data_IF_135639712481
#
_entry.id   IF_135639712481
#
_cell.length_a   1.000
_cell.length_b   1.000
_cell.length_c   1.000
_cell.angle_alpha   90.00
_cell.angle_beta   90.00
_cell.angle_gamma   90.00
#
_symmetry.space_group_name_H-M   'P 1'
#
loop_
_entity.id
_entity.type
_entity.pdbx_description
1 polymer ?
#
# COMPACT_ATOMS: atom_id res chain seq x y z
N UNK A 1 13.70 16.87 -1.05
CA UNK A 1 14.97 16.70 0.15
C UNK A 1 14.64 17.97 0.59
N UNK A 2 14.62 19.19 0.33
CA UNK A 2 14.85 20.83 1.38
C UNK A 2 13.65 20.80 1.33
N UNK A 3 12.57 20.39 1.03
CA UNK A 3 11.14 20.45 1.68
C UNK A 3 10.46 19.30 2.84
N UNK A 4 11.10 18.29 2.57
CA UNK A 4 11.06 16.86 3.95
C UNK A 4 11.93 17.79 4.74
N UNK A 5 12.90 18.27 4.62
CA UNK A 5 13.73 18.86 6.21
C UNK A 5 12.89 19.75 6.83
N UNK A 6 12.36 20.90 6.27
CA UNK A 6 11.82 21.50 6.95
C UNK A 6 10.60 21.38 6.87
N UNK A 7 10.21 20.18 7.19
CA UNK A 7 8.51 19.59 7.47
C UNK A 7 8.90 18.32 8.42
N UNK A 8 10.38 18.50 9.26
CA UNK A 8 11.06 18.09 10.33
C UNK A 8 11.03 16.43 9.80
N UNK A 9 11.37 15.98 8.59
CA UNK A 9 12.11 14.70 8.52
C UNK A 9 13.63 14.88 8.73
N UNK A 10 14.13 13.80 9.70
CA UNK A 10 15.72 13.85 9.95
C UNK A 10 16.56 13.76 8.47
N UNK A 11 17.90 14.43 8.25
CA UNK A 11 18.83 14.71 7.20
C UNK A 11 19.25 12.72 7.41
N UNK A 12 19.02 12.22 8.45
CA UNK A 12 19.37 10.44 8.11
C UNK A 12 18.58 9.38 7.65
N UNK A 13 17.07 9.83 7.64
CA UNK A 13 16.04 9.16 7.10
C UNK A 13 16.29 9.46 5.56
N UNK A 14 16.36 11.45 4.91
CA UNK A 14 16.57 11.48 3.74
C UNK A 14 17.67 10.73 3.16
N UNK A 15 18.70 11.14 3.53
CA UNK A 15 19.84 9.83 3.08
C UNK A 15 19.55 8.50 2.51
N UNK A 16 18.82 7.76 3.69
CA UNK A 16 18.59 6.43 3.50
C UNK A 16 17.44 6.35 2.26
N UNK A 17 16.57 7.00 2.54
CA UNK A 17 15.28 7.02 1.76
C UNK A 17 15.43 7.49 0.24
N UNK A 18 16.67 8.44 0.37
CA UNK A 18 16.54 8.63 -1.42
C UNK A 18 17.90 8.48 -1.98
N UNK A 19 18.48 7.57 -1.14
CA UNK A 19 19.63 6.99 -1.73
C UNK A 19 20.00 6.04 -3.07
N UNK A 20 18.91 5.66 -3.55
CA UNK A 20 18.56 4.25 -4.64
C UNK A 20 17.46 5.71 -5.91
N UNK A 21 16.68 5.96 -5.35
CA UNK A 21 15.66 6.88 -5.57
C UNK A 21 16.05 7.10 -7.00
N UNK A 22 14.95 6.58 -8.21
CA UNK A 22 15.09 6.99 -9.90
C UNK A 22 13.80 7.72 -10.27
N UNK A 23 14.04 8.14 -11.61
CA UNK A 23 12.58 8.52 -11.80
C UNK A 23 12.24 7.93 -12.83
N UNK A 24 10.97 6.92 -12.58
CA UNK A 24 10.39 5.99 -12.99
C UNK A 24 8.69 6.69 -14.15
N UNK A 25 9.45 6.73 -15.61
CA UNK A 25 8.58 6.90 -16.87
C UNK A 25 7.45 6.33 -16.70
N UNK A 26 7.22 4.83 -16.61
CA UNK A 26 6.07 3.58 -16.79
C UNK A 26 5.05 4.67 -15.61
N UNK A 27 5.80 4.99 -14.48
CA UNK A 27 5.15 5.35 -13.14
C UNK A 27 3.79 6.54 -13.71
N UNK A 28 4.19 7.60 -14.37
CA UNK A 28 3.91 8.25 -14.66
C UNK A 28 3.21 7.89 -16.13
N UNK A 29 3.08 6.74 -16.58
CA UNK A 29 2.03 6.75 -17.96
C UNK A 29 1.37 5.56 -17.61
N UNK A 30 1.29 4.85 -15.80
CA UNK A 30 0.57 3.82 -15.60
C UNK A 30 -0.74 5.12 -14.55
N UNK A 31 0.00 6.68 -14.78
CA UNK A 31 -1.03 7.34 -13.23
C UNK A 31 -2.38 7.97 -15.01
N UNK A 32 -1.77 8.02 -16.08
CA UNK A 32 -2.60 8.31 -17.02
C UNK A 32 -3.51 6.98 -17.78
N UNK A 33 -2.69 6.04 -17.86
CA UNK A 33 -4.05 5.34 -18.07
C UNK A 33 -4.26 3.89 -17.08
N UNK A 34 -5.44 3.90 -16.66
CA UNK A 34 -5.92 3.63 -15.40
C UNK A 34 -6.97 2.40 -15.86
N UNK A 35 -6.45 1.07 -15.90
CA UNK A 35 -7.82 -0.26 -16.64
C UNK A 35 -9.48 -0.16 -16.73
N UNK A 36 -9.42 0.76 -15.25
CA UNK A 36 -10.82 0.44 -14.70
C UNK A 36 -11.35 1.51 -15.42
N UNK A 37 -11.30 2.19 -15.85
CA UNK A 37 -11.90 3.39 -16.85
C UNK A 37 -12.14 2.55 -18.66
N UNK A 38 -11.66 1.45 -18.67
CA UNK A 38 -12.19 0.14 -19.75
C UNK A 38 -12.75 -0.73 -19.68
N UNK A 39 -12.84 -1.50 -18.53
CA UNK A 39 -14.37 -2.76 -18.39
C UNK A 39 -15.32 -1.88 -18.18
N UNK A 40 -16.01 -2.92 -18.56
CA UNK A 40 -17.72 -3.38 -18.30
C UNK A 40 -17.47 -3.89 -16.75
N UNK A 41 -18.36 -3.58 -15.91
CA UNK A 41 -18.64 -3.96 -14.60
C UNK A 41 -18.68 -5.07 -14.46
N UNK A 42 -19.46 -5.78 -15.34
CA UNK A 42 -19.48 -7.67 -15.59
C UNK A 42 -17.91 -8.25 -15.33
N UNK A 43 -17.77 -8.49 -16.67
CA UNK A 43 -16.47 -8.35 -17.04
C UNK A 43 -14.81 -8.09 -15.63
N UNK A 44 -15.36 -7.12 -15.18
CA UNK A 44 -14.83 -6.31 -13.78
C UNK A 44 -14.75 -7.55 -13.18
N UNK A 45 -16.38 -7.84 -12.09
CA UNK A 45 -16.88 -8.72 -10.93
C UNK A 45 -16.10 -10.04 -11.70
N UNK A 46 -16.47 -10.81 -12.84
CA UNK A 46 -15.94 -12.24 -13.19
C UNK A 46 -14.28 -12.16 -13.17
N UNK A 47 -13.52 -11.58 -13.33
CA UNK A 47 -12.56 -11.32 -13.46
C UNK A 47 -11.29 -11.22 -12.00
N UNK A 48 -12.33 -10.81 -10.62
CA UNK A 48 -11.87 -10.43 -9.50
C UNK A 48 -12.31 -11.50 -8.47
N UNK A 49 -13.40 -12.03 -8.82
CA UNK A 49 -14.47 -12.69 -7.85
C UNK A 49 -14.57 -13.79 -8.52
N UNK A 50 -13.17 -14.80 -9.36
CA UNK A 50 -13.42 -15.90 -10.20
C UNK A 50 -13.05 -17.01 -8.84
N UNK A 51 -13.99 -18.34 -9.50
CA UNK A 51 -14.22 -19.63 -8.78
C UNK A 51 -12.78 -19.79 -8.03
N UNK A 52 -11.72 -19.91 -8.84
CA UNK A 52 -10.64 -19.74 -7.79
C UNK A 52 -10.08 -19.24 -6.77
N UNK A 53 -10.54 -17.67 -7.01
CA UNK A 53 -9.96 -16.88 -5.75
C UNK A 53 -11.02 -17.72 -4.96
N UNK A 54 -12.49 -17.48 -4.58
CA UNK A 54 -13.40 -18.03 -3.99
C UNK A 54 -12.83 -18.81 -3.01
N UNK A 55 -12.55 -20.60 -3.83
CA UNK A 55 -11.90 -20.86 -3.27
C UNK A 55 -11.01 -20.97 -2.11
N UNK A 56 -10.00 -20.32 -2.72
CA UNK A 56 -8.72 -19.99 -2.14
C UNK A 56 -8.86 -18.80 -0.60
N UNK A 57 -10.35 -18.25 -0.85
CA UNK A 57 -10.51 -17.65 0.59
C UNK A 57 -10.89 -18.22 1.31
N UNK A 58 -12.11 -19.31 0.99
CA UNK A 58 -12.75 -20.63 2.15
C UNK A 58 -11.30 -20.92 2.36
N UNK A 59 -10.42 -21.23 1.87
CA UNK A 59 -9.29 -22.14 2.60
C UNK A 59 -8.58 -21.45 3.55
N UNK A 60 -8.13 -20.24 3.15
CA UNK A 60 -7.69 -19.42 3.81
C UNK A 60 -8.52 -19.22 5.26
N UNK A 61 -9.70 -18.62 5.64
CA UNK A 61 -10.21 -18.40 6.35
C UNK A 61 -10.91 -19.61 6.99
N UNK A 62 -10.78 -20.69 6.87
CA UNK A 62 -10.62 -21.84 7.66
C UNK A 62 -9.04 -22.32 8.42
N UNK A 63 -7.88 -21.69 7.65
CA UNK A 63 -6.73 -22.17 8.06
C UNK A 63 -6.46 -21.01 9.34
N UNK A 64 -6.92 -20.25 9.24
CA UNK A 64 -6.76 -18.91 9.84
C UNK A 64 -7.84 -18.07 10.87
N UNK A 65 -9.10 -19.15 11.02
CA UNK A 65 -10.52 -19.10 11.96
C UNK A 65 -10.10 -18.27 13.04
N UNK A 66 -9.09 -18.41 13.93
CA UNK A 66 -9.12 -18.15 15.24
C UNK A 66 -8.49 -16.53 15.51
N UNK A 67 -7.25 -16.80 14.49
CA UNK A 67 -7.20 -14.71 14.17
C UNK A 67 -7.82 -13.98 13.23
N UNK A 68 -9.43 -14.71 12.44
CA UNK A 68 -9.80 -13.78 11.68
C UNK A 68 -11.53 -13.55 12.83
N UNK A 69 -11.65 -14.54 14.11
CA UNK A 69 -12.62 -14.23 14.91
C UNK A 69 -12.14 -13.57 15.85
N UNK A 70 -11.17 -13.12 16.08
CA UNK A 70 -10.53 -12.42 17.39
C UNK A 70 -10.58 -11.09 16.59
N UNK A 71 -9.85 -10.62 15.06
CA UNK A 71 -9.64 -9.50 13.98
C UNK A 71 -11.62 -9.11 14.30
N UNK A 72 -12.35 -9.75 14.07
CA UNK A 72 -13.30 -9.50 14.04
C UNK A 72 -14.75 -9.13 15.19
N UNK A 73 -13.98 -10.00 16.22
CA UNK A 73 -14.73 -9.16 17.20
C UNK A 73 -14.01 -7.99 18.02
N UNK A 74 -13.16 -7.67 17.93
CA UNK A 74 -12.06 -6.11 18.39
C UNK A 74 -12.45 -5.35 17.78
N UNK A 75 -12.56 -5.61 16.57
CA UNK A 75 -13.09 -4.16 15.22
C UNK A 75 -13.94 -4.19 14.77
N UNK A 76 -15.42 -5.54 15.29
CA UNK A 76 -17.04 -5.43 14.51
C UNK A 76 -16.77 -5.12 13.24
N UNK A 77 -15.89 -5.53 12.70
CA UNK A 77 -15.61 -6.24 11.22
C UNK A 77 -15.76 -7.52 10.64
N UNK A 78 -16.39 -7.32 9.79
CA UNK A 78 -16.99 -9.13 9.40
C UNK A 78 -15.75 -9.53 8.48
N UNK A 79 -15.13 -10.83 8.85
CA UNK A 79 -14.32 -11.77 8.21
C UNK A 79 -13.78 -11.99 6.63
N UNK A 80 -15.52 -11.99 6.10
CA UNK A 80 -15.37 -12.36 5.30
C UNK A 80 -14.86 -10.90 4.12
N UNK A 81 -15.91 -9.76 4.47
CA UNK A 81 -15.47 -8.22 3.99
C UNK A 81 -14.02 -8.32 4.23
N UNK A 82 -13.06 -8.74 5.51
CA UNK A 82 -11.58 -8.28 5.43
C UNK A 82 -10.90 -9.25 4.56
N UNK A 83 -11.36 -10.42 4.55
CA UNK A 83 -10.70 -11.90 3.52
C UNK A 83 -10.85 -11.26 1.88
N UNK A 84 -12.15 -10.57 1.66
CA UNK A 84 -12.38 -10.50 0.23
C UNK A 84 -11.43 -9.07 -0.40
N UNK A 85 -11.65 -8.20 0.99
CA UNK A 85 -10.43 -7.37 0.43
C UNK A 85 -8.90 -7.53 0.18
N UNK A 86 -8.12 -8.23 1.01
CA UNK A 86 -7.09 -9.02 0.64
C UNK A 86 -6.95 -9.82 -0.76
N UNK A 87 -8.22 -10.73 -0.82
CA UNK A 87 -8.25 -11.26 -2.06
C UNK A 87 -8.08 -10.19 -3.04
N UNK A 88 -8.67 -8.93 -3.25
CA UNK A 88 -8.83 -8.26 -4.72
C UNK A 88 -7.56 -7.40 -4.25
N UNK A 89 -7.38 -7.06 -3.32
CA UNK A 89 -5.89 -6.14 -3.25
C UNK A 89 -4.61 -6.64 -4.19
N UNK A 90 -4.44 -8.22 -3.44
CA UNK A 90 -3.18 -8.62 -3.09
C UNK A 90 -3.21 -10.28 -3.87
N UNK A 91 -4.56 -10.59 -3.94
CA UNK A 91 -4.66 -12.45 -4.55
C UNK A 91 -4.01 -12.83 -2.94
N UNK A 92 -4.29 -12.21 -1.46
CA UNK A 92 -3.87 -13.29 -0.49
C UNK A 92 -2.52 -12.74 -0.59
N UNK A 93 -2.17 -11.50 -0.83
CA UNK A 93 -0.16 -11.67 -0.56
C UNK A 93 0.57 -12.29 -1.74
N UNK A 94 0.16 -12.63 -2.75
CA UNK A 94 0.67 -12.81 -3.98
C UNK A 94 1.45 -11.92 -4.77
N UNK A 95 0.67 -10.94 -4.64
CA UNK A 95 1.02 -10.11 -5.64
C UNK A 95 1.01 -8.51 -4.77
N UNK A 96 1.86 -8.17 -3.93
CA UNK A 96 2.07 -6.68 -3.14
C UNK A 96 2.43 -5.68 -3.83
N UNK A 97 2.84 -6.04 -5.36
CA UNK A 97 3.38 -5.05 -6.08
C UNK A 97 5.05 -5.17 -6.22
N UNK A 98 5.96 -4.40 -7.08
CA UNK A 98 7.45 -4.60 -7.51
C UNK A 98 7.69 -3.61 -7.60
N UNK A 99 7.16 -2.35 -7.38
CA UNK A 99 7.66 -0.78 -7.93
C UNK A 99 8.12 -0.36 -6.77
N UNK A 100 9.24 0.28 -6.72
CA UNK A 100 10.10 1.01 -5.18
C UNK A 100 8.95 2.23 -5.27
N UNK A 101 8.90 2.25 -3.89
CA UNK A 101 7.57 3.20 -3.67
C UNK A 101 7.90 4.60 -3.31
N UNK A 102 9.42 4.73 -2.90
CA UNK A 102 10.06 6.06 -2.86
C UNK A 102 10.35 6.60 -3.80
N UNK A 103 10.42 5.91 -5.19
CA UNK A 103 11.00 6.76 -6.37
C UNK A 103 9.96 6.59 -7.48
N UNK A 104 8.52 5.59 -7.17
CA UNK A 104 7.08 6.45 -7.76
C UNK A 104 6.64 7.52 -7.03
N UNK A 105 6.54 7.21 -5.69
CA UNK A 105 5.88 9.07 -5.07
C UNK A 105 6.86 10.23 -5.49
N UNK A 106 8.29 9.72 -5.33
CA UNK A 106 8.72 10.81 -5.92
C UNK A 106 8.52 10.99 -7.46
N UNK A 107 8.25 10.33 -8.32
CA UNK A 107 8.03 10.70 -9.68
C UNK A 107 6.96 11.32 -9.66
N UNK A 108 5.88 10.90 -9.56
CA UNK A 108 4.39 11.08 -9.19
C UNK A 108 5.09 12.76 -8.61
N UNK A 109 5.19 13.11 -7.33
CA UNK A 109 5.38 14.30 -6.76
C UNK A 109 6.09 15.39 -7.85
N UNK A 110 6.87 14.80 -8.92
CA UNK A 110 7.76 15.72 -9.90
C UNK A 110 6.67 15.94 -10.79
N UNK A 111 5.68 15.15 -11.45
CA UNK A 111 4.47 15.17 -12.64
C UNK A 111 3.88 16.38 -12.08
N UNK A 112 3.12 16.85 -12.83
CA UNK A 112 1.94 17.84 -12.83
C UNK A 112 0.31 17.63 -11.61
N UNK A 113 0.28 16.57 -12.58
CA UNK A 113 -1.14 16.01 -13.15
C UNK A 113 -2.01 15.80 -11.21
N UNK A 114 -0.94 15.45 -10.05
CA UNK A 114 -1.23 15.12 -9.03
C UNK A 114 -0.38 15.19 -7.90
N UNK A 115 0.28 16.70 -8.21
CA UNK A 115 1.89 17.09 -7.56
C UNK A 115 1.38 17.11 -5.96
N UNK A 116 0.37 17.97 -5.65
CA UNK A 116 0.21 17.54 -4.41
C UNK A 116 -0.06 16.63 -3.23
N UNK A 117 -1.12 16.20 -3.97
CA UNK A 117 -1.61 14.91 -3.49
C UNK A 117 -0.15 13.72 -3.39
N UNK A 118 0.62 13.39 -4.10
CA UNK A 118 1.76 12.41 -3.90
C UNK A 118 2.82 13.69 -3.29
N UNK A 119 2.99 14.37 -3.07
CA UNK A 119 4.14 15.25 -2.20
C UNK A 119 3.52 14.98 -0.91
N UNK A 120 2.57 15.22 -0.40
CA UNK A 120 1.85 14.75 0.76
C UNK A 120 2.10 13.46 1.02
N UNK A 121 2.09 12.31 0.21
CA UNK A 121 2.16 11.02 0.39
C UNK A 121 3.38 10.65 0.68
N UNK A 122 4.01 11.13 -0.50
CA UNK A 122 5.86 10.75 0.36
C UNK A 122 6.37 11.20 1.37
N UNK A 123 5.82 12.55 1.60
CA UNK A 123 6.13 12.95 2.96
C UNK A 123 5.89 12.46 4.34
N UNK A 124 4.78 12.10 4.03
CA UNK A 124 4.10 10.82 5.33
C UNK A 124 4.60 9.73 5.13
N UNK A 125 5.31 9.18 4.17
CA UNK A 125 5.64 8.00 4.08
C UNK A 125 7.37 8.37 4.94
N UNK A 126 7.59 9.21 4.59
CA UNK A 126 9.47 9.67 5.00
C UNK A 126 9.29 9.46 6.79
N UNK A 127 8.08 10.16 7.14
CA UNK A 127 7.90 10.61 8.77
C UNK A 127 7.76 9.26 9.10
N UNK A 128 6.70 8.26 8.61
CA UNK A 128 6.82 7.12 9.19
C UNK A 128 8.05 6.03 9.12
N UNK A 129 9.11 6.69 8.25
CA UNK A 129 10.38 5.69 8.41
C UNK A 129 11.18 6.27 9.19
N UNK A 130 11.07 7.97 9.60
CA UNK A 130 11.63 9.09 10.79
C UNK A 130 10.92 8.00 11.73
N UNK A 131 9.81 7.78 11.92
CA UNK A 131 9.57 7.23 13.69
C UNK A 131 9.93 5.83 13.89
N UNK A 132 10.67 5.30 12.52
CA UNK A 132 10.89 3.87 12.63
C UNK A 132 9.61 2.90 12.85
N UNK A 133 8.17 3.18 12.29
CA UNK A 133 7.29 2.43 11.94
C UNK A 133 7.12 2.04 11.00
N UNK A 134 8.12 1.92 9.79
CA UNK A 134 7.61 1.63 8.53
C UNK A 134 9.40 0.90 8.03
N UNK A 135 10.16 0.05 7.94
CA UNK A 135 12.03 -0.34 7.35
C UNK A 135 11.86 0.05 6.09
N UNK A 136 12.50 1.01 5.55
CA UNK A 136 13.06 1.41 4.31
C UNK A 136 13.49 0.18 3.20
N UNK A 137 13.92 -0.93 3.77
CA UNK A 137 14.12 -2.10 3.66
C UNK A 137 13.48 -2.76 2.04
N UNK A 138 12.30 -2.43 2.80
CA UNK A 138 10.55 -3.47 2.55
C UNK A 138 9.78 -2.52 1.37
N UNK A 139 9.98 -1.67 0.82
CA UNK A 139 9.23 -0.58 0.28
C UNK A 139 8.56 -0.76 -1.08
N UNK A 140 8.27 -1.72 -1.15
CA UNK A 140 8.04 -2.02 -2.45
C UNK A 140 6.03 -3.04 -2.75
N UNK A 141 5.53 -1.67 -3.55
CA UNK A 141 4.50 -1.59 -3.69
C UNK A 141 3.72 -1.40 -5.01
N UNK A 142 2.93 -1.00 -4.84
CA UNK A 142 1.93 -0.34 -6.60
C UNK A 142 2.50 0.69 -6.89
N UNK A 143 2.84 0.96 -8.39
CA UNK A 143 3.11 2.52 -8.71
C UNK A 143 2.70 3.23 -8.34
N UNK A 144 1.55 3.76 -7.90
CA UNK A 144 0.68 4.69 -7.22
C UNK A 144 1.63 4.55 -5.53
N UNK A 145 1.90 3.82 -4.90
CA UNK A 145 2.69 3.79 -4.31
C UNK A 145 2.10 3.52 -2.46
N UNK A 146 1.05 2.89 -2.79
CA UNK A 146 -0.15 1.72 -2.15
C UNK A 146 0.97 0.48 -1.74
N UNK A 147 0.97 -0.11 -0.44
CA UNK A 147 1.96 -1.03 0.21
C UNK A 147 0.89 -1.99 0.86
N UNK A 148 1.70 -3.37 1.07
CA UNK A 148 1.39 -4.16 1.66
C UNK A 148 0.32 -4.83 1.56
N UNK A 149 -0.44 -5.83 2.00
CA UNK A 149 -1.30 -6.69 1.69
C UNK A 149 -2.50 -6.23 1.44
N UNK A 150 -2.91 -5.29 1.91
CA UNK A 150 -4.48 -4.31 1.71
C UNK A 150 -3.91 -3.39 1.17
N UNK A 151 -3.28 -2.89 0.33
CA UNK A 151 -2.78 -2.00 -0.59
C UNK A 151 -2.55 -0.37 0.06
N UNK A 152 -2.59 -0.06 1.11
CA UNK A 152 -2.67 0.99 1.85
C UNK A 152 -1.76 2.03 1.15
N UNK A 153 -2.45 3.41 1.33
CA UNK A 153 -1.56 4.40 0.69
C UNK A 153 -1.00 5.08 2.07
N UNK A 154 0.51 5.76 2.16
CA UNK A 154 1.08 6.26 3.38
C UNK A 154 0.19 6.95 4.59
N UNK A 155 -1.39 7.90 3.56
CA UNK A 155 -1.67 8.66 4.53
C UNK A 155 -2.60 7.88 5.20
N UNK A 156 -3.39 6.36 4.77
CA UNK A 156 -4.10 5.40 5.13
C UNK A 156 -3.51 4.91 6.35
N UNK A 157 -2.05 4.47 6.26
CA UNK A 157 -1.22 3.71 6.73
C UNK A 157 -1.14 4.88 8.33
N UNK A 158 -0.93 5.74 8.23
CA UNK A 158 -0.51 6.60 9.07
C UNK A 158 -1.76 6.83 10.17
N UNK A 159 -2.84 7.23 9.69
CA UNK A 159 -4.13 7.18 10.20
C UNK A 159 -4.92 5.91 10.94
N UNK A 160 -4.92 4.98 10.21
CA UNK A 160 -5.86 3.82 10.80
C UNK A 160 -4.58 2.31 10.33
N UNK A 161 -3.64 2.20 10.87
CA UNK A 161 -2.67 0.76 10.95
C UNK A 161 -2.17 0.83 12.22
N UNK A 162 -2.19 -0.38 12.90
CA UNK A 162 -1.63 -0.50 14.31
C UNK A 162 -0.89 -1.63 14.26
N UNK A 163 -0.07 -1.17 15.26
CA UNK A 163 0.87 -2.54 15.41
C UNK A 163 0.28 -3.67 16.12
N UNK A 164 -0.18 -4.56 15.67
CA UNK A 164 -1.23 -5.76 15.91
C UNK A 164 -0.60 -6.57 16.64
N UNK A 165 0.49 -6.83 16.79
CA UNK A 165 1.72 -7.99 17.28
C UNK A 165 2.89 -7.55 18.55
N UNK A 166 2.61 -6.15 18.67
CA UNK A 166 3.51 -5.31 19.67
C UNK A 166 4.64 -5.17 19.14
N UNK A 167 5.30 -5.52 18.62
CA UNK A 167 6.64 -5.48 17.35
C UNK A 167 7.35 -4.11 17.50
N UNK A 168 6.47 -2.68 17.81
CA UNK A 168 6.92 -1.50 17.35
C UNK A 168 6.62 -1.09 15.50
N UNK A 169 6.32 -2.33 15.07
CA UNK A 169 6.08 -2.02 13.43
C UNK A 169 4.73 -2.15 12.70
N UNK A 170 4.14 -1.83 11.40
CA UNK A 170 3.68 -1.42 10.84
C UNK A 170 3.96 -2.10 9.37
N UNK A 171 3.42 -3.57 9.28
CA UNK A 171 3.47 -4.37 8.39
C UNK A 171 2.50 -4.63 7.27
#
# INVERSE_FOLDING_TARGET
>A
KKFALRKGVSQGTIDIAFKNVKFLKQVIMYDRKQPEFYEDTITYVNKRANTLRVKTAKKLLKENEVLFAEVENKFSVEKEILLALWGIETNFGKHVGKMDIISSLATLSYDKRRRDFFSSQLLILLKLIDDKLIEPKILFGSWAGAYGNFQFMPSTIKNYAIDYDGNNKIE
#
